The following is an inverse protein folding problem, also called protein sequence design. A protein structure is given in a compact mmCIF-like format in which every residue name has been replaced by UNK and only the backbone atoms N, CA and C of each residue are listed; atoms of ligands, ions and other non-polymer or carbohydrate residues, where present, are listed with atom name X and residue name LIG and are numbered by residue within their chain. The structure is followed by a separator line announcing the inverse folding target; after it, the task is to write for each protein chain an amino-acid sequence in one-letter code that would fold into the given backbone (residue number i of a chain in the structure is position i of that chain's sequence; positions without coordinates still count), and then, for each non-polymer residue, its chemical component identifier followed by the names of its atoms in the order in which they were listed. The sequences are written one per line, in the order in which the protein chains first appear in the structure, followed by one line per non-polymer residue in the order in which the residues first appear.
data_IF_056007057646
#
_entry.id   IF_056007057646
#
_cell.length_a   1.000
_cell.length_b   1.000
_cell.length_c   1.000
_cell.angle_alpha   90.00
_cell.angle_beta   90.00
_cell.angle_gamma   90.00
#
_symmetry.space_group_name_H-M   'P 1'
#
loop_
_entity.id
_entity.type
_entity.pdbx_description
1 polymer ?
#
# COMPACT_ATOMS: atom_id res chain seq x y z
N UNK A 1 16.50 0.65 1.33
CA UNK A 1 15.06 -0.64 0.50
C UNK A 1 14.26 0.42 1.05
N UNK A 2 12.86 0.10 -0.11
CA UNK A 2 11.62 1.02 -0.51
C UNK A 2 10.93 0.36 0.44
N UNK A 3 9.88 1.56 1.08
CA UNK A 3 8.81 1.02 1.84
C UNK A 3 7.31 1.55 0.96
N UNK A 4 6.80 0.41 1.54
CA UNK A 4 5.26 0.25 0.74
C UNK A 4 3.94 0.64 1.72
N UNK A 5 3.29 1.55 1.85
CA UNK A 5 2.17 1.85 3.00
C UNK A 5 1.09 1.40 2.35
N UNK A 6 0.56 0.85 3.57
CA UNK A 6 -1.01 0.06 3.99
C UNK A 6 -1.52 0.88 5.03
N UNK A 7 -2.90 1.34 5.05
CA UNK A 7 -4.09 1.67 6.06
C UNK A 7 -4.36 0.27 6.73
N UNK A 8 -4.34 -0.03 7.81
CA UNK A 8 -4.02 -1.07 9.00
C UNK A 8 -4.85 -1.87 8.40
N UNK A 9 -6.52 -1.71 8.17
CA UNK A 9 -7.22 -2.73 7.58
C UNK A 9 -7.35 -2.98 6.19
N UNK A 10 -6.84 -2.08 5.10
CA UNK A 10 -6.15 -2.86 3.96
C UNK A 10 -5.23 -4.16 3.80
N UNK A 11 -3.93 -3.94 5.09
CA UNK A 11 -2.97 -4.52 5.03
C UNK A 11 -4.14 -6.25 5.84
N UNK A 12 -4.74 -6.01 6.90
CA UNK A 12 -5.52 -6.96 7.49
C UNK A 12 -5.78 -8.13 6.28
N UNK A 13 -6.47 -7.52 5.13
CA UNK A 13 -6.84 -8.21 4.15
C UNK A 13 -5.82 -8.84 3.10
N UNK A 14 -5.19 -7.78 2.50
CA UNK A 14 -4.08 -8.47 2.29
C UNK A 14 -3.05 -9.44 2.71
N UNK A 15 -2.87 -9.36 3.71
CA UNK A 15 -1.83 -10.22 4.69
C UNK A 15 -2.94 -11.83 4.60
N UNK A 16 -4.22 -11.86 4.31
CA UNK A 16 -5.14 -12.64 4.15
C UNK A 16 -5.29 -12.93 2.79
N UNK A 17 -4.66 -12.25 1.67
CA UNK A 17 -5.19 -13.16 0.52
C UNK A 17 -3.78 -13.31 0.44
N UNK A 18 -2.61 -13.15 0.57
CA UNK A 18 -1.30 -13.62 0.49
C UNK A 18 -0.89 -15.00 1.30
N UNK A 19 -1.40 -15.14 2.49
CA UNK A 19 -1.74 -16.49 3.52
C UNK A 19 -2.46 -17.36 2.24
N UNK A 20 -3.45 -17.23 1.78
CA UNK A 20 -4.12 -18.24 1.07
C UNK A 20 -4.31 -18.26 -0.52
N UNK A 21 -3.22 -17.57 -0.92
CA UNK A 21 -3.06 -17.58 -2.85
C UNK A 21 -1.94 -17.27 -2.80
N UNK A 22 -0.65 -17.02 -1.59
CA UNK A 22 0.79 -16.36 -2.38
C UNK A 22 1.01 -15.29 -2.48
N UNK A 23 -0.15 -14.60 -3.46
CA UNK A 23 0.11 -13.47 -3.72
C UNK A 23 -0.54 -12.06 -3.63
N UNK A 24 -0.80 -10.93 -3.89
CA UNK A 24 -1.79 -10.17 -3.73
C UNK A 24 -1.09 -8.54 -4.46
N UNK A 25 -2.55 -8.53 -5.53
CA UNK A 25 -2.33 -7.01 -5.75
C UNK A 25 -2.22 -5.97 -4.67
N UNK A 26 -1.89 -4.21 -6.03
CA UNK A 26 -2.57 -3.37 -5.33
C UNK A 26 -1.85 -2.52 -6.27
N UNK A 27 -3.35 -1.18 -6.53
CA UNK A 27 -3.41 -0.60 -7.31
C UNK A 27 -2.80 1.33 -6.76
N UNK A 28 -1.94 1.60 -7.71
CA UNK A 28 -1.23 2.91 -7.14
C UNK A 28 -1.31 4.32 -8.44
N UNK A 29 -1.39 5.29 -7.81
CA UNK A 29 -1.11 6.47 -8.75
C UNK A 29 0.01 6.69 -8.85
N UNK A 30 1.21 6.29 -8.60
CA UNK A 30 2.36 7.17 -8.40
C UNK A 30 3.03 7.11 -9.69
N UNK A 31 3.05 8.45 -9.85
CA UNK A 31 3.91 8.97 -10.82
C UNK A 31 3.22 9.18 -12.24
N UNK A 32 2.05 8.67 -12.55
CA UNK A 32 1.00 9.25 -13.52
C UNK A 32 0.07 10.05 -13.33
N UNK A 33 0.32 11.45 -12.86
CA UNK A 33 -0.43 12.22 -12.75
C UNK A 33 -0.47 12.84 -13.96
N UNK A 34 -0.10 13.53 -14.78
CA UNK A 34 -0.59 14.15 -16.03
C UNK A 34 -1.66 12.90 -16.65
N UNK A 35 -1.52 11.30 -16.88
CA UNK A 35 -2.14 9.94 -17.30
C UNK A 35 -3.59 10.44 -16.40
N UNK A 36 -3.31 10.68 -15.09
CA UNK A 36 -4.71 10.53 -14.18
C UNK A 36 -5.45 11.61 -14.49
N UNK A 37 -5.28 12.80 -14.80
CA UNK A 37 -6.32 14.16 -15.28
C UNK A 37 -6.72 13.79 -16.72
N UNK A 38 -6.40 13.01 -17.07
CA UNK A 38 -7.37 13.03 -18.89
C UNK A 38 -6.45 11.45 -18.95
N UNK A 39 -7.83 10.52 -18.56
CA UNK A 39 -6.86 9.27 -18.65
C UNK A 39 -7.23 8.72 -20.07
N UNK A 40 -8.48 9.25 -20.30
CA UNK A 40 -9.42 8.72 -21.77
C UNK A 40 -8.63 9.63 -22.87
N UNK A 41 -7.70 10.49 -23.02
CA UNK A 41 -6.70 10.71 -24.01
C UNK A 41 -5.16 10.32 -24.18
N UNK A 42 -5.09 8.96 -23.18
CA UNK A 42 -4.25 8.78 -23.25
C UNK A 42 -3.74 7.00 -23.62
N UNK A 43 -2.91 6.05 -24.29
CA UNK A 43 -2.99 5.18 -24.67
C UNK A 43 -1.24 4.76 -24.01
N UNK A 44 -1.64 3.79 -23.10
CA UNK A 44 -0.30 2.67 -22.81
C UNK A 44 0.30 1.82 -24.34
N UNK A 45 1.58 1.92 -24.60
CA UNK A 45 1.85 0.86 -25.92
C UNK A 45 2.68 0.07 -25.72
N UNK A 46 3.83 -0.10 -24.58
CA UNK A 46 4.05 -0.73 -24.51
C UNK A 46 5.26 -0.10 -22.89
N UNK A 47 6.13 -1.27 -22.45
CA UNK A 47 6.98 -1.41 -21.63
C UNK A 47 8.51 -1.84 -21.56
N UNK A 48 9.70 -0.78 -21.49
CA UNK A 48 10.73 -1.29 -21.74
C UNK A 48 11.67 -1.09 -20.45
N UNK A 49 12.92 -1.33 -20.27
CA UNK A 49 13.67 -0.97 -19.42
C UNK A 49 12.85 -0.42 -17.76
N UNK A 50 12.05 -0.75 -17.34
CA UNK A 50 11.52 -0.34 -16.23
C UNK A 50 10.76 1.34 -16.57
N UNK A 51 10.26 1.25 -17.82
CA UNK A 51 9.83 2.53 -18.30
C UNK A 51 8.36 2.31 -19.01
N UNK A 52 7.62 2.77 -18.41
CA UNK A 52 5.85 2.89 -19.50
C UNK A 52 5.89 4.19 -20.72
N UNK A 53 5.68 3.74 -21.79
CA UNK A 53 5.32 4.74 -22.83
C UNK A 53 3.85 4.82 -22.77
N UNK A 54 3.79 5.85 -23.12
CA UNK A 54 2.43 6.36 -23.39
C UNK A 54 1.89 7.32 -24.81
N UNK A 55 1.14 7.20 -25.72
CA UNK A 55 0.74 8.47 -26.46
C UNK A 55 -0.47 8.61 -26.24
N UNK A 56 -0.61 10.23 -26.41
CA UNK A 56 -2.00 11.19 -27.02
C UNK A 56 -2.48 10.04 -27.74
N UNK A 57 -4.05 9.78 -27.77
CA UNK A 57 -4.98 9.07 -28.73
C UNK A 57 -5.43 9.91 -29.70
N UNK A 58 -4.98 11.69 -29.95
CA UNK A 58 -4.70 12.43 -31.11
C UNK A 58 -3.53 12.70 -32.08
N UNK A 59 -2.47 11.76 -31.26
CA UNK A 59 -1.16 11.80 -31.80
C UNK A 59 -0.68 10.53 -32.02
N UNK A 60 -0.05 9.91 -33.37
CA UNK A 60 0.67 8.49 -33.02
C UNK A 60 2.21 9.15 -32.87
N UNK A 61 2.45 9.21 -31.85
CA UNK A 61 4.05 9.59 -31.08
C UNK A 61 4.16 9.35 -29.49
N UNK A 62 4.90 9.05 -29.46
CA UNK A 62 5.65 8.68 -28.21
C UNK A 62 5.18 9.88 -27.08
N UNK A 63 4.76 10.67 -26.57
CA UNK A 63 4.77 11.95 -25.73
C UNK A 63 5.26 11.72 -24.40
N UNK A 64 4.55 10.71 -23.51
CA UNK A 64 4.70 10.66 -22.04
C UNK A 64 5.70 9.21 -21.69
N UNK A 65 6.81 9.41 -21.10
CA UNK A 65 7.85 8.31 -20.58
C UNK A 65 7.44 8.14 -19.01
N UNK A 66 7.04 7.26 -18.50
CA UNK A 66 7.06 7.57 -16.56
C UNK A 66 7.35 5.66 -16.43
N UNK A 67 8.36 6.32 -15.07
CA UNK A 67 8.99 5.55 -14.19
C UNK A 67 8.02 4.73 -13.26
N UNK A 68 7.91 3.57 -13.06
CA UNK A 68 7.15 3.43 -11.96
C UNK A 68 7.97 3.41 -10.89
N UNK A 69 7.44 3.18 -9.90
CA UNK A 69 8.11 3.76 -8.10
C UNK A 69 8.64 2.48 -7.66
N UNK A 70 8.25 1.48 -8.18
CA UNK A 70 8.50 -0.10 -7.82
C UNK A 70 9.20 -0.62 -9.23
N UNK A 71 9.94 -1.88 -8.82
CA UNK A 71 10.42 -2.69 -9.70
C UNK A 71 10.31 -3.92 -10.05
N UNK A 72 10.08 -5.10 -10.85
CA UNK A 72 9.79 -6.17 -10.59
C UNK A 72 11.18 -6.93 -10.25
N UNK A 73 10.97 -7.61 -9.59
CA UNK A 73 12.21 -8.53 -8.42
C UNK A 73 12.53 -7.77 -7.16
N UNK A 74 11.79 -6.35 -7.15
CA UNK A 74 12.50 -5.33 -6.21
C UNK A 74 12.06 -5.97 -4.60
N UNK A 75 12.70 -6.41 -3.45
CA UNK A 75 12.50 -6.32 -2.36
C UNK A 75 11.95 -4.88 -1.85
N UNK A 76 10.53 -5.35 -1.31
CA UNK A 76 10.04 -3.97 -0.41
C UNK A 76 9.60 -4.22 0.71
N UNK A 77 9.54 -3.35 2.00
CA UNK A 77 9.16 -3.76 3.47
C UNK A 77 7.59 -3.20 3.21
N UNK A 78 6.78 -3.63 4.47
CA UNK A 78 5.40 -2.89 4.91
C UNK A 78 5.44 -1.99 5.29
N UNK A 79 5.24 -0.61 5.45
CA UNK A 79 5.01 0.24 6.71
C UNK A 79 3.37 0.17 7.16
N UNK A 80 3.14 0.15 8.68
CA UNK A 80 2.22 0.07 9.12
C UNK A 80 1.83 0.51 10.19
N UNK A 81 0.96 1.39 10.66
CA UNK A 81 0.92 2.17 11.36
C UNK A 81 1.44 1.59 13.22
N UNK A 82 1.87 2.42 13.79
CA UNK A 82 2.69 2.26 14.45
C UNK A 82 2.42 2.95 15.97
N UNK A 83 2.70 2.47 17.45
CA UNK A 83 2.71 3.08 18.50
C UNK A 83 3.88 3.15 19.35
N UNK A 84 4.20 3.35 20.36
CA UNK A 84 5.29 3.51 21.43
C UNK A 84 4.11 2.42 22.51
N UNK A 85 4.49 1.46 23.18
CA UNK A 85 4.08 1.08 24.16
C UNK A 85 5.24 1.23 25.38
N UNK A 86 5.10 2.59 26.08
CA UNK A 86 5.88 2.46 27.50
C UNK A 86 5.07 1.51 29.07
N UNK A 87 3.82 1.13 29.04
CA UNK A 87 2.97 0.21 30.12
C UNK A 87 3.91 -1.22 30.09
N UNK A 88 3.90 -1.37 31.60
CA UNK A 88 4.92 -2.59 31.72
C UNK A 88 5.99 -3.10 31.78
N UNK A 89 6.93 -1.70 32.15
CA UNK A 89 7.94 -2.16 32.10
C UNK A 89 8.27 -2.04 33.50
N UNK A 90 8.37 -3.14 34.45
CA UNK A 90 8.91 -2.94 35.69
C UNK A 90 10.49 -2.54 36.18
N UNK A 91 11.01 -2.16 37.50
CA UNK A 91 11.77 -1.68 37.22
C UNK A 91 13.20 -1.74 37.11
N UNK A 92 13.57 -3.25 36.39
CA UNK A 92 14.80 -3.68 36.16
C UNK A 92 15.05 -3.75 35.06
N UNK A 93 14.71 -2.65 34.22
CA UNK A 93 15.53 -2.09 32.62
C UNK A 93 14.17 -1.59 32.06
N UNK A 94 14.64 -0.67 31.46
CA UNK A 94 13.75 0.10 30.72
C UNK A 94 13.21 -0.47 28.92
N UNK A 95 12.50 -1.54 28.92
CA UNK A 95 12.24 -2.18 27.57
C UNK A 95 11.33 -1.09 26.97
N UNK A 96 11.82 -0.46 25.62
CA UNK A 96 10.66 0.02 24.81
C UNK A 96 9.85 -1.16 24.18
N UNK A 97 8.69 -0.70 23.68
CA UNK A 97 8.01 -1.67 23.06
C UNK A 97 7.60 -0.88 22.07
N UNK A 98 7.38 -1.28 20.78
CA UNK A 98 6.68 -0.94 19.35
C UNK A 98 5.51 -2.12 18.90
N UNK A 99 3.89 -1.39 19.51
CA UNK A 99 3.09 -2.14 19.11
C UNK A 99 2.62 -1.45 17.69
N UNK A 100 2.33 -2.33 16.78
CA UNK A 100 1.25 -2.34 15.66
C UNK A 100 -0.19 -2.65 15.96
N UNK A 101 -0.92 -1.40 14.87
CA UNK A 101 -2.13 -1.06 14.57
C UNK A 101 -2.74 -2.47 14.04
N UNK A 102 -2.65 -3.18 13.35
CA UNK A 102 -2.92 -3.72 12.14
C UNK A 102 -3.51 -5.20 13.04
N UNK A 103 -2.84 -5.56 14.16
CA UNK A 103 -2.86 -6.94 14.93
C UNK A 103 -3.00 -6.16 16.70
N UNK A 104 -2.21 -5.43 17.38
CA UNK A 104 -1.81 -5.14 18.48
C UNK A 104 -0.39 -6.03 18.89
N UNK A 105 0.10 -6.75 17.92
CA UNK A 105 1.25 -7.28 18.23
C UNK A 105 2.20 -6.49 18.46
N UNK A 106 3.07 -6.48 19.43
CA UNK A 106 4.27 -5.80 19.81
C UNK A 106 5.94 -6.53 20.08
N UNK A 107 6.69 -5.26 19.90
CA UNK A 107 8.25 -5.86 19.54
C UNK A 107 9.09 -5.49 20.30
N UNK A 108 10.40 -5.73 20.90
CA UNK A 108 11.29 -4.77 22.03
C UNK A 108 11.87 -4.05 21.04
N UNK A 109 12.25 -2.93 21.32
CA UNK A 109 13.17 -2.25 20.49
C UNK A 109 14.45 -2.27 21.12
N UNK A 110 15.27 -2.21 19.80
CA UNK A 110 16.70 -2.57 20.43
C UNK A 110 17.25 -1.11 20.78
N UNK A 111 17.94 -1.28 21.96
CA UNK A 111 18.59 -0.13 23.04
C UNK A 111 19.52 0.65 21.68
N UNK A 112 20.11 0.33 20.87
CA UNK A 112 20.62 0.54 20.19
C UNK A 112 19.50 1.71 18.82
N UNK A 113 18.29 1.51 19.36
CA UNK A 113 17.38 2.70 18.68
C UNK A 113 16.91 3.65 19.53
N UNK A 114 17.32 3.19 20.59
CA UNK A 114 16.25 4.06 21.93
C UNK A 114 16.44 5.72 21.67
N UNK A 115 17.55 6.42 21.00
CA UNK A 115 17.99 7.46 20.71
C UNK A 115 17.20 8.54 19.17
N UNK A 116 16.54 7.15 18.65
CA UNK A 116 15.88 7.93 17.85
C UNK A 116 13.90 8.16 18.16
N UNK A 117 14.03 7.07 18.82
CA UNK A 117 12.45 7.01 19.55
C UNK A 117 12.30 8.61 20.33
N UNK A 118 13.85 9.07 21.47
CA UNK A 118 13.73 10.02 21.99
C UNK A 118 13.34 11.20 21.31
N UNK A 119 13.71 11.58 20.17
CA UNK A 119 13.87 12.34 19.47
C UNK A 119 12.03 12.44 19.23
N UNK A 120 11.99 11.18 18.37
CA UNK A 120 10.23 10.66 18.28
C UNK A 120 9.08 11.44 19.57
N UNK A 121 10.00 11.01 20.78
CA UNK A 121 9.10 11.18 22.15
C UNK A 121 8.43 12.54 22.20
N UNK A 122 9.74 13.37 22.40
CA UNK A 122 9.84 14.91 22.49
C UNK A 122 9.16 16.05 22.07
N UNK A 123 8.60 15.24 20.17
CA UNK A 123 7.65 15.88 19.74
C UNK A 123 5.96 15.76 20.19
N UNK A 124 5.71 14.87 21.16
CA UNK A 124 4.33 14.98 21.20
C UNK A 124 4.26 14.22 22.95
N UNK A 125 2.81 15.02 23.50
CA UNK A 125 2.22 14.94 25.04
C UNK A 125 1.88 13.86 24.96
N UNK A 126 1.83 12.77 25.50
CA UNK A 126 1.55 11.14 26.19
C UNK A 126 0.09 11.21 26.46
N UNK A 127 -0.62 10.18 26.64
CA UNK A 127 -0.23 8.86 25.94
C UNK A 127 -1.09 8.09 24.83
N UNK A 128 -0.47 6.97 23.76
CA UNK A 128 -0.53 6.39 23.09
C UNK A 128 -1.53 7.17 21.83
N UNK A 129 -0.52 7.67 20.61
CA UNK A 129 -0.83 8.52 19.57
C UNK A 129 -0.26 7.39 18.60
N UNK A 130 -0.98 6.73 17.84
CA UNK A 130 -0.67 6.14 16.76
C UNK A 130 -0.15 7.30 15.33
N UNK A 131 1.12 6.84 15.27
CA UNK A 131 2.38 7.28 13.95
C UNK A 131 1.98 6.63 13.04
N UNK A 132 1.98 7.67 11.80
CA UNK A 132 1.73 7.53 10.51
C UNK A 132 2.74 6.25 10.16
N UNK A 133 2.33 5.28 9.07
CA UNK A 133 3.04 4.19 8.39
C UNK A 133 3.79 4.89 8.19
N UNK A 134 4.17 6.15 7.43
CA UNK A 134 5.34 6.99 6.73
C UNK A 134 6.71 6.73 7.24
N UNK A 135 6.65 7.30 9.02
CA UNK A 135 7.64 7.30 9.46
C UNK A 135 8.65 5.40 10.29
N UNK A 136 7.84 4.61 9.86
CA UNK A 136 8.18 3.50 10.31
C UNK A 136 9.56 3.22 9.68
N UNK A 137 10.30 2.45 10.40
CA UNK A 137 12.02 2.27 9.76
C UNK A 137 12.12 0.96 9.59
N UNK A 138 12.90 0.30 8.23
CA UNK A 138 12.69 -0.77 7.63
C UNK A 138 12.99 -1.80 8.83
N UNK A 139 14.06 -1.24 9.75
CA UNK A 139 14.44 -2.10 10.82
C UNK A 139 13.26 -2.74 11.92
N UNK A 140 12.12 -2.15 11.60
CA UNK A 140 10.86 -2.53 12.91
C UNK A 140 9.85 -2.94 12.00
N UNK A 141 10.47 -3.20 10.72
CA UNK A 141 9.37 -3.79 9.57
C UNK A 141 9.37 -5.26 10.35
N UNK A 142 7.91 -5.83 9.96
CA UNK A 142 7.49 -7.11 9.68
C UNK A 142 7.45 -7.98 8.98
N UNK A 143 7.07 -7.30 7.67
CA UNK A 143 6.70 -8.04 6.49
C UNK A 143 7.81 -7.27 5.35
N UNK A 144 8.21 -7.57 4.83
CA UNK A 144 8.71 -8.07 3.33
C UNK A 144 8.21 -8.79 1.91
N UNK A 145 8.28 -8.10 0.80
CA UNK A 145 7.32 -8.33 -0.22
C UNK A 145 7.98 -8.21 -1.46
N UNK A 146 8.17 -9.20 -2.37
CA UNK A 146 8.74 -9.17 -3.64
C UNK A 146 7.85 -9.02 -4.42
N UNK A 147 8.55 -7.72 -5.07
CA UNK A 147 7.47 -7.28 -6.51
C UNK A 147 7.55 -8.26 -7.87
N UNK A 148 6.21 -9.23 -8.04
CA UNK A 148 6.77 -10.05 -8.49
C UNK A 148 6.17 -9.35 -10.38
N UNK A 149 5.27 -8.17 -10.77
CA UNK A 149 4.75 -7.52 -12.10
C UNK A 149 4.60 -6.23 -11.43
N UNK A 150 4.62 -5.17 -12.36
CA UNK A 150 4.69 -3.73 -12.69
C UNK A 150 3.66 -3.24 -13.59
N UNK A 151 2.53 -3.08 -13.73
CA UNK A 151 2.26 -2.60 -15.03
C UNK A 151 0.74 -2.00 -15.08
N UNK A 152 0.45 -0.84 -15.70
CA UNK A 152 0.07 0.53 -16.27
C UNK A 152 -1.14 -0.13 -16.07
N UNK A 153 -2.93 0.11 -15.87
CA UNK A 153 -3.72 -0.36 -16.27
C UNK A 153 -4.88 0.88 -15.90
N UNK A 154 -5.88 0.50 -16.70
CA UNK A 154 -7.15 1.60 -16.27
C UNK A 154 -8.00 0.79 -15.26
N UNK A 155 -8.42 1.85 -14.11
CA UNK A 155 -8.89 1.63 -13.40
C UNK A 155 -10.17 0.42 -13.43
N UNK A 156 -10.93 1.32 -14.48
CA UNK A 156 -12.10 0.64 -15.17
C UNK A 156 -12.19 -1.15 -15.12
N UNK A 157 -11.05 -1.44 -15.99
CA UNK A 157 -10.66 -2.53 -16.51
C UNK A 157 -9.80 -3.62 -15.38
N UNK A 158 -10.63 -3.76 -13.88
CA UNK A 158 -10.32 -4.31 -12.78
C UNK A 158 -11.04 -5.38 -12.87
N UNK A 159 -10.41 -6.60 -12.83
CA UNK A 159 -11.33 -8.46 -13.16
C UNK A 159 -11.65 -8.11 -11.75
N UNK A 160 -12.77 -9.50 -11.54
CA UNK A 160 -13.04 -10.10 -10.09
C UNK A 160 -11.56 -10.83 -9.60
N UNK A 161 -10.84 -11.51 -10.13
CA UNK A 161 -9.75 -11.98 -9.53
C UNK A 161 -8.84 -10.55 -9.01
N UNK A 162 -8.93 -9.54 -9.87
CA UNK A 162 -8.31 -8.22 -9.28
C UNK A 162 -8.40 -7.70 -8.05
N UNK A 163 -9.97 -7.91 -8.12
CA UNK A 163 -10.66 -7.26 -7.02
C UNK A 163 -10.10 -7.81 -5.28
N UNK A 164 -10.27 -9.37 -5.76
CA UNK A 164 -9.94 -10.28 -4.62
C UNK A 164 -8.50 -10.18 -4.20
N UNK A 165 -7.48 -9.88 -4.86
CA UNK A 165 -6.03 -9.47 -5.07
C UNK A 165 -5.85 -8.52 -4.29
N UNK A 166 -6.51 -7.55 -4.27
CA UNK A 166 -6.55 -6.50 -3.83
C UNK A 166 -7.74 -6.19 -2.27
N UNK A 167 -7.30 -7.26 -1.60
CA UNK A 167 -8.05 -7.67 -0.44
C UNK A 167 -9.20 -7.93 -0.04
N UNK A 168 -10.27 -7.24 -0.91
CA UNK A 168 -11.91 -6.81 -0.54
C UNK A 168 -12.47 -8.46 -0.82
N UNK A 169 -12.59 -8.63 0.53
CA UNK A 169 -13.11 -9.96 0.84
C UNK A 169 -15.03 -9.72 0.56
N UNK A 170 -15.02 -10.34 -0.55
CA UNK A 170 -16.20 -10.28 -1.12
C UNK A 170 -17.22 -11.24 0.44
N UNK A 171 -17.60 -10.66 1.59
CA UNK A 171 -18.73 -11.62 2.24
C UNK A 171 -19.80 -11.70 1.72
N UNK A 172 -20.28 -10.52 1.08
CA UNK A 172 -21.43 -10.81 0.75
C UNK A 172 -21.60 -11.19 -0.79
N UNK A 173 -20.74 -11.44 -1.87
CA UNK A 173 -20.74 -12.14 -2.87
C UNK A 173 -21.22 -13.57 -3.05
N UNK A 174 -22.06 -13.62 -3.32
CA UNK A 174 -22.35 -15.55 -3.42
C UNK A 174 -21.34 -16.13 -4.56
N UNK A 175 -21.23 -17.08 -4.49
CA UNK A 175 -20.44 -17.83 -5.51
C UNK A 175 -20.46 -17.29 -7.01
N UNK A 176 -21.51 -16.79 -7.44
CA UNK A 176 -21.86 -16.40 -8.93
C UNK A 176 -21.68 -14.99 -8.71
N UNK A 177 -21.21 -14.50 -8.01
CA UNK A 177 -20.67 -13.09 -8.39
C UNK A 177 -19.64 -12.53 -9.67
N UNK A 178 -20.40 -11.70 -10.36
CA UNK A 178 -19.48 -11.27 -11.51
C UNK A 178 -18.73 -10.09 -11.57
N UNK A 179 -17.76 -9.73 -12.26
CA UNK A 179 -17.17 -8.88 -12.37
C UNK A 179 -17.66 -7.42 -12.26
N UNK A 180 -19.07 -7.30 -12.66
CA UNK A 180 -19.39 -5.59 -12.10
C UNK A 180 -19.74 -5.75 -10.64
N UNK A 181 -20.61 -6.63 -9.95
CA UNK A 181 -20.60 -6.78 -8.57
C UNK A 181 -19.01 -6.53 -7.73
N UNK A 182 -18.04 -6.93 -8.45
CA UNK A 182 -17.13 -6.76 -7.68
C UNK A 182 -16.25 -5.43 -7.80
N UNK A 183 -16.35 -4.78 -8.98
CA UNK A 183 -16.15 -3.44 -9.65
C UNK A 183 -17.16 -2.42 -8.27
N UNK A 184 -18.28 -2.73 -8.69
CA UNK A 184 -19.07 -1.93 -7.57
C UNK A 184 -18.47 -1.96 -6.24
N UNK A 185 -18.15 -3.35 -5.96
CA UNK A 185 -17.42 -2.89 -4.10
C UNK A 185 -15.93 -2.03 -4.30
N UNK A 186 -15.32 -2.33 -5.00
CA UNK A 186 -13.87 -2.02 -5.35
C UNK A 186 -14.18 -0.65 -5.13
N UNK A 187 -15.12 0.34 -6.32
CA UNK A 187 -15.67 1.20 -6.58
C UNK A 187 -15.38 2.03 -5.07
N UNK A 188 -16.39 1.79 -4.36
CA UNK A 188 -16.65 1.85 -2.86
C UNK A 188 -15.41 2.56 -2.10
N UNK A 189 -14.89 1.39 -2.12
CA UNK A 189 -13.42 1.56 -1.42
C UNK A 189 -12.36 2.55 -2.33
N UNK A 190 -12.50 2.48 -3.61
CA UNK A 190 -11.04 3.25 -4.24
C UNK A 190 -11.87 4.56 -4.04
N UNK A 191 -13.08 5.36 -4.20
CA UNK A 191 -13.85 6.29 -4.07
C UNK A 191 -13.53 7.05 -2.26
N UNK A 192 -13.36 6.39 -1.76
CA UNK A 192 -12.96 6.61 -0.34
C UNK A 192 -11.93 6.60 0.42
N UNK A 193 -10.58 5.80 -0.54
CA UNK A 193 -9.32 6.43 -0.71
C UNK A 193 -8.83 7.28 -1.10
N UNK A 194 -9.32 7.71 -2.68
CA UNK A 194 -8.22 8.14 -3.39
C UNK A 194 -9.75 9.12 -4.11
N UNK A 195 -10.05 10.51 -3.00
CA UNK A 195 -11.28 11.00 -3.50
C UNK A 195 -11.43 12.12 -4.51
N UNK A 196 -9.59 12.49 -4.60
CA UNK A 196 -8.99 13.44 -5.89
C UNK A 196 -9.17 13.04 -7.30
N UNK A 197 -9.58 11.47 -7.23
CA UNK A 197 -9.07 10.29 -8.27
C UNK A 197 -10.48 9.74 -8.17
N UNK A 198 -11.60 10.13 -7.96
CA UNK A 198 -12.74 9.31 -8.42
C UNK A 198 -12.47 8.08 -9.66
N UNK A 199 -13.86 6.99 -9.17
CA UNK A 199 -13.91 5.95 -10.32
C UNK A 199 -14.24 6.68 -11.70
N UNK A 200 -15.18 7.42 -11.14
CA UNK A 200 -15.98 7.59 -12.68
C UNK A 200 -14.97 9.24 -13.38
N UNK A 201 -13.72 9.55 -12.79
CA UNK A 201 -12.81 10.43 -13.79
C UNK A 201 -12.35 10.08 -14.78
#
# INVERSE_FOLDING_TARGET
MKGILFKSEVLKAKLKVLEQYGEAQTRRLDNLKEINKEPDNWRFVYQELNEFYFEPLDKHCIACVRKPRYREGEVVYIKEAWALDLRGVEPAGFERLLKYRSDGKQIIIPKAEYAWFDEAEKKEEYPYFWRSPMFLRAIFARYFIQITNVRPERLQEITYEDVIAEGIILDTLTRDANTSEAQAEFRVIWDFINPQYPWSS
#
